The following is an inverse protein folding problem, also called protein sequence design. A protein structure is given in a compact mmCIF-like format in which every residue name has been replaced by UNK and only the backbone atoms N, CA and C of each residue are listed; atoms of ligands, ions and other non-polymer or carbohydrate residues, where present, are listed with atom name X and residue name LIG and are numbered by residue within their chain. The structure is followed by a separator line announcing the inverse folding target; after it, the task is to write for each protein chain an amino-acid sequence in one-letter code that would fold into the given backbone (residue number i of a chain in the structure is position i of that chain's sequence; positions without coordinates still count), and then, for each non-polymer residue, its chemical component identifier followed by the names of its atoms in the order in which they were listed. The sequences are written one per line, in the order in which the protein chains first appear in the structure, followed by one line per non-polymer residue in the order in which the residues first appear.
data_IF_811725531735
#
_entry.id   IF_811725531735
#
_cell.length_a   1.000
_cell.length_b   1.000
_cell.length_c   1.000
_cell.angle_alpha   90.00
_cell.angle_beta   90.00
_cell.angle_gamma   90.00
#
_symmetry.space_group_name_H-M   'P 1'
#
loop_
_entity.id
_entity.type
_entity.pdbx_description
1 polymer ?
#
# COMPACT_ATOMS: atom_id res chain seq x y z
N UNK A 1 4.61 -2.49 6.01
CA UNK A 1 3.07 -2.80 6.36
C UNK A 1 2.21 -1.84 6.25
N UNK A 2 2.87 -0.93 5.62
CA UNK A 2 2.19 0.45 5.45
C UNK A 2 0.38 0.34 4.87
N UNK A 3 0.32 -0.27 3.96
CA UNK A 3 -1.19 -0.44 3.41
C UNK A 3 -2.36 -0.82 4.70
N UNK A 4 -1.73 -2.09 5.59
CA UNK A 4 -2.49 -2.58 6.49
C UNK A 4 -2.47 -1.02 7.32
N UNK A 5 -1.57 -0.38 7.56
CA UNK A 5 -1.93 0.41 9.26
C UNK A 5 -2.75 1.89 8.48
N UNK A 6 -2.53 2.18 7.29
CA UNK A 6 -3.49 3.39 6.84
C UNK A 6 -4.43 2.74 6.67
N UNK A 7 -5.24 1.10 6.53
CA UNK A 7 -6.57 0.27 6.67
C UNK A 7 -6.63 0.35 8.13
N UNK A 8 -5.95 0.24 8.70
CA UNK A 8 -6.58 0.41 10.33
C UNK A 8 -7.01 1.52 10.79
N UNK A 9 -5.93 2.85 10.55
CA UNK A 9 -6.49 4.11 11.15
C UNK A 9 -7.67 4.51 10.34
N UNK A 10 -8.03 4.42 9.09
CA UNK A 10 -8.97 4.71 8.07
C UNK A 10 -10.67 4.09 8.81
N UNK A 11 -10.25 2.66 9.14
CA UNK A 11 -11.57 2.26 9.56
C UNK A 11 -11.74 2.77 10.74
N UNK A 12 -10.80 2.88 11.81
CA UNK A 12 -11.03 3.10 12.90
C UNK A 12 -11.90 4.46 12.87
N UNK A 13 -10.75 5.43 12.23
CA UNK A 13 -11.46 6.51 12.09
C UNK A 13 -13.30 6.86 11.54
N UNK A 14 -13.44 6.01 10.13
CA UNK A 14 -14.71 5.78 10.07
C UNK A 14 -15.58 5.38 10.59
N UNK A 15 -15.23 3.78 11.52
CA UNK A 15 -16.19 3.15 11.78
C UNK A 15 -16.10 3.23 13.49
N UNK A 16 -15.47 2.43 14.17
CA UNK A 16 -15.01 2.53 15.57
C UNK A 16 -12.97 1.48 15.83
N UNK A 17 -12.56 1.45 16.45
CA UNK A 17 -11.47 1.31 17.12
C UNK A 17 -11.76 -0.42 17.70
N UNK A 18 -12.78 -0.93 17.51
CA UNK A 18 -12.76 -2.42 18.11
C UNK A 18 -13.41 -3.04 16.55
N UNK A 19 -14.14 -2.74 16.12
CA UNK A 19 -14.43 -3.19 14.55
C UNK A 19 -12.58 -3.26 13.46
N UNK A 20 -12.24 -2.02 13.75
CA UNK A 20 -10.69 -1.89 13.03
C UNK A 20 -9.94 -3.08 13.35
N UNK A 21 -9.96 -3.25 14.97
CA UNK A 21 -9.29 -4.08 15.44
C UNK A 21 -9.78 -5.26 15.02
N UNK A 22 -10.97 -6.65 15.32
CA UNK A 22 -11.50 -7.31 14.68
C UNK A 22 -11.16 -7.42 13.20
N UNK A 23 -11.29 -6.49 12.61
CA UNK A 23 -10.66 -6.75 10.79
C UNK A 23 -9.14 -7.00 10.87
N UNK A 24 -8.29 -6.80 11.24
CA UNK A 24 -7.12 -6.58 11.09
C UNK A 24 -6.41 -8.23 12.13
N UNK A 25 -7.28 -8.57 13.27
CA UNK A 25 -7.12 -9.86 13.73
C UNK A 25 -7.35 -10.40 12.86
N UNK A 26 -8.64 -10.97 11.94
CA UNK A 26 -9.08 -11.19 10.59
C UNK A 26 -7.77 -11.50 10.00
N UNK A 27 -7.43 -10.47 9.33
CA UNK A 27 -5.99 -10.58 8.25
C UNK A 27 -5.06 -10.93 8.71
N UNK A 28 -4.79 -11.07 9.16
CA UNK A 28 -3.40 -11.58 10.17
C UNK A 28 -3.86 -12.43 10.17
N UNK A 29 -4.77 -13.57 11.04
CA UNK A 29 -5.05 -14.85 10.59
C UNK A 29 -5.32 -15.58 9.39
N UNK A 30 -5.97 -15.11 8.51
CA UNK A 30 -6.19 -15.87 7.50
C UNK A 30 -4.76 -15.89 6.73
N UNK A 31 -4.64 -17.26 5.85
CA UNK A 31 -3.93 -17.77 5.01
C UNK A 31 -3.41 -17.02 3.53
N UNK A 32 -4.45 -16.12 3.43
CA UNK A 32 -4.78 -15.63 1.54
C UNK A 32 -3.94 -14.64 1.29
N UNK A 33 -3.76 -13.26 2.68
CA UNK A 33 -3.31 -12.38 2.03
C UNK A 33 -1.16 -12.66 2.53
N UNK A 34 -0.72 -12.68 1.21
CA UNK A 34 0.52 -13.15 1.81
C UNK A 34 0.85 -11.18 1.94
N UNK A 35 1.54 -11.00 3.48
CA UNK A 35 2.11 -9.40 4.17
C UNK A 35 3.65 -9.27 3.74
N UNK A 36 3.81 -8.67 2.51
CA UNK A 36 5.24 -7.86 2.78
C UNK A 36 5.66 -6.68 3.09
N UNK A 37 6.54 -7.15 4.06
CA UNK A 37 7.57 -5.96 4.69
C UNK A 37 8.15 -5.48 3.39
N UNK A 38 8.29 -3.97 2.99
CA UNK A 38 9.53 -3.05 2.85
C UNK A 38 10.95 -3.28 3.69
N UNK A 39 11.84 -3.34 2.99
CA UNK A 39 12.95 -3.33 3.97
C UNK A 39 13.73 -1.85 3.44
N UNK A 40 14.92 -1.89 3.76
CA UNK A 40 15.63 -0.66 3.84
C UNK A 40 15.61 0.23 2.47
N UNK A 41 15.78 -0.76 1.58
CA UNK A 41 16.61 -0.29 -0.05
C UNK A 41 15.04 0.11 -0.69
N UNK A 42 13.82 -0.45 -0.03
CA UNK A 42 12.62 -0.38 -0.82
C UNK A 42 12.07 1.55 -0.22
N UNK A 43 12.34 1.62 0.96
CA UNK A 43 11.98 2.61 1.17
C UNK A 43 13.44 4.26 0.95
N UNK A 44 14.38 3.40 0.72
CA UNK A 44 15.68 5.15 -0.30
C UNK A 44 15.00 4.55 -1.57
N UNK A 45 14.31 3.75 -1.88
CA UNK A 45 14.12 4.04 -3.59
C UNK A 45 12.56 5.03 -3.46
N UNK A 46 11.80 4.91 -2.45
CA UNK A 46 10.72 5.54 -2.64
C UNK A 46 10.70 6.67 -1.89
N UNK A 47 11.56 7.00 -1.24
CA UNK A 47 12.09 8.29 -1.32
C UNK A 47 12.65 8.81 -2.52
N UNK A 48 12.71 8.78 -3.40
CA UNK A 48 13.50 9.15 -4.91
C UNK A 48 12.31 9.34 -5.86
N UNK A 49 11.68 8.21 -5.67
CA UNK A 49 10.07 8.32 -6.56
C UNK A 49 9.21 9.63 -5.89
N UNK A 50 9.11 9.62 -4.34
CA UNK A 50 8.45 10.43 -3.46
C UNK A 50 8.52 12.16 -3.98
N UNK A 51 9.98 12.36 -4.19
CA UNK A 51 10.83 13.75 -4.75
C UNK A 51 10.43 13.58 -5.88
N UNK A 52 10.62 12.69 -7.02
CA UNK A 52 10.45 12.76 -8.06
C UNK A 52 8.82 13.43 -9.14
N UNK A 53 8.14 12.95 -8.19
CA UNK A 53 6.30 13.18 -8.30
C UNK A 53 6.15 14.04 -6.95
N UNK A 54 6.58 15.35 -6.51
CA UNK A 54 6.73 16.18 -5.91
C UNK A 54 5.23 17.22 -6.01
N UNK A 55 5.17 17.17 -7.30
CA UNK A 55 4.47 17.93 -7.91
C UNK A 55 2.80 17.37 -7.71
N UNK A 56 2.69 16.07 -7.63
CA UNK A 56 2.13 15.02 -7.84
C UNK A 56 0.98 14.95 -6.38
N UNK A 57 0.27 15.07 -6.04
CA UNK A 57 -0.55 14.44 -4.69
C UNK A 57 -0.45 13.05 -4.46
N UNK A 58 0.70 12.21 -4.44
CA UNK A 58 0.89 11.01 -4.31
C UNK A 58 1.53 10.51 -3.05
N UNK A 59 0.82 9.70 -2.29
CA UNK A 59 1.68 9.13 -0.89
C UNK A 59 2.58 8.49 -0.85
N UNK A 60 3.40 8.58 -0.01
CA UNK A 60 4.88 7.87 0.21
C UNK A 60 4.56 6.39 0.42
N UNK A 61 3.06 6.04 1.05
CA UNK A 61 2.52 4.66 0.87
C UNK A 61 2.15 4.21 -0.42
N UNK A 62 1.80 5.02 -1.94
CA UNK A 62 2.01 4.70 -3.21
C UNK A 62 3.45 4.41 -3.55
N UNK A 63 3.95 5.17 -3.42
CA UNK A 63 5.30 5.17 -3.61
C UNK A 63 6.10 4.01 -3.15
N UNK A 64 6.02 3.72 -2.23
CA UNK A 64 6.61 2.15 -1.15
C UNK A 64 5.90 1.38 -1.79
N UNK A 65 4.48 1.30 -2.48
CA UNK A 65 3.90 -0.19 -3.38
C UNK A 65 4.83 -0.34 -4.29
N UNK A 66 4.39 1.06 -5.19
CA UNK A 66 5.38 0.84 -6.54
C UNK A 66 6.43 0.78 -6.38
N UNK A 67 7.69 0.71 -5.65
CA UNK A 67 9.15 -0.04 -5.45
C UNK A 67 9.01 -1.47 -5.09
N UNK A 68 7.95 -1.85 -4.37
CA UNK A 68 7.61 -3.36 -3.59
C UNK A 68 7.05 -4.00 -5.12
N UNK A 69 6.02 -3.78 -5.67
CA UNK A 69 5.86 -4.36 -6.54
C UNK A 69 6.51 -4.22 -8.00
N UNK A 70 7.21 -3.56 -7.80
CA UNK A 70 8.61 -3.40 -8.89
C UNK A 70 9.33 -4.62 -8.88
N UNK A 71 9.73 -4.82 -7.36
CA UNK A 71 10.85 -6.03 -7.04
C UNK A 71 10.53 -6.68 -7.31
N UNK A 72 8.88 -6.99 -7.16
CA UNK A 72 8.32 -8.54 -6.87
C UNK A 72 7.65 -8.73 -8.12
N UNK A 73 7.99 -8.07 -9.15
CA UNK A 73 7.37 -8.36 -10.60
C UNK A 73 6.01 -8.46 -10.29
N UNK A 74 5.30 -7.66 -9.88
CA UNK A 74 3.36 -7.73 -9.30
C UNK A 74 3.18 -6.18 -10.45
N UNK A 75 2.01 -6.96 -11.38
CA UNK A 75 1.88 -6.09 -12.56
C UNK A 75 0.28 -5.50 -12.14
N UNK A 76 -0.41 -6.21 -11.40
CA UNK A 76 -1.94 -5.63 -11.23
C UNK A 76 -1.83 -5.63 -9.87
N UNK A 77 -2.99 -4.46 -9.72
CA UNK A 77 -3.12 -4.04 -8.00
C UNK A 77 -4.91 -4.01 -8.22
N UNK A 78 -5.20 -3.97 -6.91
CA UNK A 78 -6.23 -4.24 -6.34
C UNK A 78 -6.64 -2.53 -5.63
N UNK A 79 -6.79 -1.12 -6.32
CA UNK A 79 -7.10 -0.01 -5.97
C UNK A 79 -7.79 1.00 -6.81
N UNK A 80 -8.82 1.98 -5.69
CA UNK A 80 -9.20 2.87 -6.65
C UNK A 80 -8.34 4.26 -6.85
N UNK A 81 -7.24 4.13 -6.67
CA UNK A 81 -6.56 5.10 -6.95
C UNK A 81 -5.96 4.99 -8.62
N UNK A 82 -5.78 6.03 -9.42
CA UNK A 82 -5.47 5.96 -10.45
C UNK A 82 -3.88 6.27 -11.04
N UNK A 83 -3.11 6.32 -9.38
CA UNK A 83 -1.86 6.98 -9.78
C UNK A 83 -1.07 5.96 -9.85
N UNK A 84 -1.26 4.42 -9.22
CA UNK A 84 -1.22 3.31 -10.26
C UNK A 84 -1.25 3.00 -11.47
N UNK A 85 -2.16 3.59 -12.19
CA UNK A 85 -1.86 3.12 -13.77
C UNK A 85 -0.74 4.29 -14.27
N UNK A 86 -0.66 5.22 -14.01
CA UNK A 86 0.59 6.21 -14.14
C UNK A 86 1.71 5.33 -13.76
N UNK A 87 1.99 5.02 -12.63
CA UNK A 87 3.06 4.23 -12.40
C UNK A 87 3.38 2.65 -13.40
N UNK A 88 2.36 2.41 -14.56
CA UNK A 88 2.25 1.71 -15.21
C UNK A 88 1.65 0.27 -14.59
N UNK A 89 1.05 0.18 -13.61
CA UNK A 89 0.39 -0.94 -13.42
C UNK A 89 -1.14 -1.02 -14.08
N UNK A 90 -1.60 -2.35 -14.03
CA UNK A 90 -2.99 -2.81 -14.52
C UNK A 90 -4.02 -2.95 -13.14
N UNK A 91 -4.29 -1.86 -13.01
CA UNK A 91 -5.99 -1.67 -12.44
C UNK A 91 -6.57 -2.63 -12.03
N UNK A 92 -7.04 -3.70 -11.45
CA UNK A 92 -7.69 -5.00 -11.69
C UNK A 92 -9.28 -5.07 -10.76
N UNK A 93 -10.09 -5.87 -10.54
CA UNK A 93 -10.78 -6.28 -9.17
C UNK A 93 -9.31 -7.02 -8.88
#
# INVERSE_FOLDING_TARGET
NHVIDELATLLARRTNYEFSGTKLREIYKSKYPIIIRPGNEDEKESIKIFNKYSDHQISFTDCLSFVVMKRLEITQVFTFDKHFQYAGFTIVP
#
